data_IF_851614521188
#
_entry.id   IF_851614521188
#
_cell.length_a   1.000
_cell.length_b   1.000
_cell.length_c   1.000
_cell.angle_alpha   90.00
_cell.angle_beta   90.00
_cell.angle_gamma   90.00
#
_symmetry.space_group_name_H-M   'P 1'
#
loop_
_entity.id
_entity.type
_entity.pdbx_description
1 polymer ?
#
# COMPACT_ATOMS: atom_id res chain seq x y z
N UNK A 1 5.29 0.79 -37.33
CA UNK A 1 5.20 -0.37 -37.46
C UNK A 1 5.49 -1.02 -38.26
N UNK A 2 5.63 -2.68 -37.89
CA UNK A 2 6.61 -3.12 -39.37
C UNK A 2 5.58 -3.31 -40.16
N UNK A 3 5.43 -3.54 -41.48
CA UNK A 3 4.42 -3.83 -42.91
C UNK A 3 4.36 -5.70 -42.57
N UNK A 4 3.41 -5.43 -41.89
CA UNK A 4 3.19 -7.02 -41.89
C UNK A 4 2.25 -7.79 -43.42
N UNK A 5 2.51 -7.02 -44.19
CA UNK A 5 1.64 -7.14 -45.60
C UNK A 5 1.78 -8.49 -46.29
N UNK A 6 2.71 -9.21 -45.51
CA UNK A 6 3.07 -10.70 -46.17
C UNK A 6 2.08 -11.80 -45.56
N UNK A 7 1.48 -11.50 -44.33
CA UNK A 7 0.10 -11.97 -44.54
C UNK A 7 -1.04 -11.83 -45.38
N UNK A 8 -1.15 -11.52 -46.46
CA UNK A 8 -1.81 -10.72 -47.64
C UNK A 8 -1.90 -12.13 -48.53
N UNK A 9 -1.00 -13.11 -48.31
CA UNK A 9 -0.32 -13.96 -49.53
C UNK A 9 -0.59 -15.05 -48.76
N UNK A 10 -1.08 -16.49 -49.58
CA UNK A 10 -1.19 -17.32 -49.60
C UNK A 10 0.27 -18.18 -49.93
N UNK A 11 0.97 -19.01 -49.03
CA UNK A 11 1.99 -19.57 -49.03
C UNK A 11 2.38 -20.78 -50.49
N UNK A 12 2.85 -20.48 -51.16
CA UNK A 12 2.68 -21.74 -52.29
C UNK A 12 3.71 -23.10 -52.31
N UNK A 13 4.81 -23.00 -51.68
CA UNK A 13 5.81 -23.89 -51.32
C UNK A 13 5.77 -23.78 -49.40
N UNK A 14 6.17 -25.37 -49.01
CA UNK A 14 6.91 -24.94 -47.77
C UNK A 14 8.02 -24.17 -47.15
N UNK A 15 9.27 -24.06 -47.86
CA UNK A 15 10.12 -23.22 -47.91
C UNK A 15 9.53 -21.70 -47.96
N UNK A 16 8.69 -21.08 -48.28
CA UNK A 16 7.86 -19.90 -48.28
C UNK A 16 7.26 -19.33 -47.00
N UNK A 17 6.52 -20.52 -46.02
CA UNK A 17 5.74 -20.93 -45.04
C UNK A 17 7.09 -20.74 -43.95
N UNK A 18 7.91 -21.10 -44.31
CA UNK A 18 8.90 -21.21 -43.18
C UNK A 18 9.81 -19.89 -43.08
N UNK A 19 9.53 -19.23 -44.18
CA UNK A 19 10.91 -18.35 -44.57
C UNK A 19 9.82 -16.93 -43.70
N UNK A 20 8.17 -17.04 -43.85
CA UNK A 20 7.01 -15.93 -43.66
C UNK A 20 6.94 -16.34 -42.36
N UNK A 21 7.17 -17.15 -41.31
CA UNK A 21 7.15 -17.42 -40.02
C UNK A 21 8.17 -16.99 -39.62
N UNK A 22 9.58 -17.29 -40.40
CA UNK A 22 10.18 -16.03 -38.95
C UNK A 22 10.76 -15.42 -39.50
N UNK A 23 9.87 -14.25 -40.11
CA UNK A 23 10.20 -13.10 -40.16
C UNK A 23 9.19 -12.62 -39.58
N UNK A 24 7.90 -13.08 -39.46
CA UNK A 24 7.06 -12.72 -38.80
C UNK A 24 7.45 -12.73 -36.67
N UNK A 25 8.04 -14.14 -36.82
CA UNK A 25 8.71 -14.40 -35.12
C UNK A 25 9.40 -13.01 -35.12
N UNK A 26 10.93 -13.01 -35.65
CA UNK A 26 12.04 -11.97 -35.49
C UNK A 26 11.40 -10.55 -35.58
N UNK A 27 9.96 -9.74 -36.53
CA UNK A 27 9.13 -9.14 -36.80
C UNK A 27 8.66 -8.87 -35.07
N UNK A 28 7.81 -9.69 -34.65
CA UNK A 28 6.79 -9.33 -33.56
C UNK A 28 7.99 -9.16 -32.35
N UNK A 29 9.20 -9.96 -32.05
CA UNK A 29 10.11 -10.19 -31.09
C UNK A 29 11.18 -8.59 -31.17
N UNK A 30 10.96 -8.11 -31.96
CA UNK A 30 11.84 -6.74 -32.03
C UNK A 30 10.67 -5.33 -32.01
N UNK A 31 9.50 -5.36 -32.56
CA UNK A 31 8.82 -4.79 -31.97
C UNK A 31 8.58 -4.98 -30.54
N UNK A 32 8.59 -5.87 -29.95
CA UNK A 32 8.15 -6.29 -28.96
C UNK A 32 9.13 -5.57 -27.82
N UNK A 33 10.51 -5.83 -28.65
CA UNK A 33 11.84 -5.02 -27.38
C UNK A 33 12.18 -3.72 -27.72
N UNK A 34 11.40 -3.14 -29.24
CA UNK A 34 11.51 -1.74 -29.40
C UNK A 34 9.89 -0.70 -28.62
N UNK A 35 9.24 -1.19 -28.21
CA UNK A 35 7.49 -0.37 -28.01
C UNK A 35 7.63 -1.24 -26.10
N UNK A 36 7.97 -2.11 -25.88
CA UNK A 36 8.03 -2.89 -24.51
C UNK A 36 9.38 -3.59 -24.26
N UNK A 37 10.44 -2.83 -24.21
CA UNK A 37 11.75 -3.51 -23.34
C UNK A 37 11.47 -4.04 -22.22
N UNK A 38 12.31 -5.11 -22.47
CA UNK A 38 11.89 -6.16 -20.98
C UNK A 38 13.58 -5.15 -20.02
N UNK A 39 12.49 -4.74 -19.26
CA UNK A 39 13.32 -4.15 -18.14
C UNK A 39 13.06 -4.58 -16.53
N UNK A 40 13.80 -5.42 -15.92
CA UNK A 40 14.17 -6.14 -14.74
C UNK A 40 13.98 -4.84 -13.53
N UNK A 41 13.16 -5.11 -12.56
CA UNK A 41 12.95 -4.37 -11.50
C UNK A 41 13.17 -4.88 -10.39
N UNK A 42 14.47 -3.98 -9.91
CA UNK A 42 14.36 -5.06 -8.17
C UNK A 42 13.34 -4.67 -7.24
N UNK A 43 12.89 -5.60 -6.89
CA UNK A 43 11.52 -4.98 -5.78
C UNK A 43 12.23 -5.51 -4.63
N UNK A 44 12.38 -4.04 -3.96
CA UNK A 44 12.79 -4.28 -3.11
C UNK A 44 11.29 -4.28 -1.85
N UNK A 45 11.60 -5.41 -1.24
CA UNK A 45 10.69 -5.77 -0.01
C UNK A 45 10.74 -4.65 1.11
N UNK A 46 8.95 -4.24 0.64
CA UNK A 46 9.08 -3.04 1.90
C UNK A 46 8.98 -3.80 3.10
N UNK A 47 9.75 -3.89 4.38
CA UNK A 47 9.97 -3.75 5.39
C UNK A 47 8.95 -3.62 6.17
N UNK A 48 7.54 -4.26 6.19
CA UNK A 48 6.30 -4.01 6.97
C UNK A 48 6.80 -4.13 8.02
N UNK A 49 6.57 -3.21 9.24
CA UNK A 49 6.31 -2.58 10.40
C UNK A 49 6.38 -4.39 11.14
N UNK A 50 7.71 -4.73 12.01
CA UNK A 50 7.55 -5.98 12.08
C UNK A 50 6.51 -6.47 13.21
N UNK A 51 5.79 -5.74 13.65
CA UNK A 51 4.79 -6.13 14.44
C UNK A 51 3.34 -6.02 13.50
N UNK A 52 3.44 -5.50 12.14
CA UNK A 52 2.33 -5.84 11.58
C UNK A 52 2.32 -7.13 10.89
N UNK A 53 1.40 -8.10 11.21
CA UNK A 53 1.37 -9.72 10.96
C UNK A 53 -0.08 -9.76 10.14
N UNK A 54 -0.06 -11.10 9.58
CA UNK A 54 -1.25 -11.84 8.29
C UNK A 54 -2.52 -11.43 9.32
N UNK A 55 -2.94 -11.39 10.71
CA UNK A 55 -3.93 -11.90 11.43
C UNK A 55 -4.24 -10.20 11.64
N UNK A 56 -3.72 -8.93 12.12
CA UNK A 56 -4.21 -7.75 11.82
C UNK A 56 -4.28 -7.16 10.66
N UNK A 57 -3.89 -7.41 9.15
CA UNK A 57 -4.50 -7.19 7.86
C UNK A 57 -5.10 -7.98 7.52
N UNK A 58 -5.80 -9.33 7.89
CA UNK A 58 -7.06 -9.74 7.92
C UNK A 58 -8.38 -8.86 8.41
N UNK A 59 -7.96 -8.79 9.73
CA UNK A 59 -9.16 -7.60 10.20
C UNK A 59 -9.42 -6.16 9.22
N UNK A 60 -8.01 -5.61 9.11
CA UNK A 60 -7.76 -3.95 7.89
C UNK A 60 -9.02 -4.84 7.15
N UNK A 61 -8.62 -5.54 6.23
CA UNK A 61 -9.53 -6.05 5.28
C UNK A 61 -11.19 -6.52 5.53
N UNK A 62 -11.77 -7.11 6.60
CA UNK A 62 -12.86 -7.57 6.95
C UNK A 62 -13.84 -5.92 7.65
N UNK A 63 -13.15 -4.89 7.79
CA UNK A 63 -13.89 -3.57 8.56
C UNK A 63 -14.19 -3.04 6.96
N UNK A 64 -13.86 -2.51 6.15
CA UNK A 64 -14.17 -1.65 4.71
C UNK A 64 -15.44 -2.66 4.25
N UNK A 65 -15.48 -3.80 4.43
CA UNK A 65 -16.48 -5.04 3.91
C UNK A 65 -17.81 -5.37 4.45
N UNK A 66 -17.41 -4.73 5.67
CA UNK A 66 -18.56 -4.52 6.57
C UNK A 66 -19.33 -3.02 6.67
N UNK A 67 -18.22 -2.18 6.46
CA UNK A 67 -19.13 -0.97 5.85
C UNK A 67 -19.52 -0.93 4.46
N UNK A 68 -18.99 -1.54 3.67
CA UNK A 68 -19.94 -1.41 2.01
C UNK A 68 -21.63 -1.76 2.15
N UNK A 69 -21.15 -3.26 3.28
CA UNK A 69 -22.49 -3.90 3.08
C UNK A 69 -23.45 -3.44 4.22
N UNK A 70 -23.19 -2.53 5.37
CA UNK A 70 -23.89 -1.41 6.09
C UNK A 70 -24.20 -0.44 4.74
N UNK A 71 -23.43 0.04 4.31
CA UNK A 71 -23.91 1.75 3.74
C UNK A 71 -24.79 0.56 2.26
N UNK A 72 -24.99 -0.30 1.69
CA UNK A 72 -25.66 -0.88 1.00
C UNK A 72 -27.10 -1.41 1.32
N UNK A 73 -26.86 -1.93 2.23
CA UNK A 73 -28.39 -2.71 3.34
C UNK A 73 -29.16 -1.31 3.97
N UNK A 74 -27.88 -0.61 4.98
CA UNK A 74 -28.33 0.09 5.75
C UNK A 74 -29.10 -0.86 7.19
N UNK A 75 -28.62 -1.88 7.19
CA UNK A 75 -29.38 -2.80 8.78
C UNK A 75 -28.55 -2.80 9.66
N UNK A 76 -28.92 -2.41 11.17
CA UNK A 76 -28.29 -2.21 12.24
C UNK A 76 -27.22 -3.08 12.04
N UNK A 77 -26.68 -4.41 12.13
CA UNK A 77 -26.31 -5.59 12.73
C UNK A 77 -25.44 -5.08 11.32
N UNK A 78 -25.31 -4.91 10.40
CA UNK A 78 -24.13 -4.50 10.24
C UNK A 78 -23.37 -3.05 10.13
N UNK A 79 -23.79 -2.10 10.94
CA UNK A 79 -23.57 -1.34 11.31
C UNK A 79 -22.76 -1.79 12.47
N UNK A 80 -23.20 -2.75 13.74
CA UNK A 80 -22.52 -2.63 14.90
C UNK A 80 -21.44 -3.43 14.47
N UNK A 81 -21.60 -4.67 13.52
CA UNK A 81 -20.68 -5.54 13.04
C UNK A 81 -19.30 -4.73 12.28
N UNK A 82 -19.88 -3.59 11.38
CA UNK A 82 -18.72 -2.68 11.29
C UNK A 82 -17.78 -2.07 12.50
N UNK A 83 -18.70 -1.58 13.17
CA UNK A 83 -18.16 -0.91 14.22
C UNK A 83 -17.28 -2.08 15.52
N UNK A 84 -18.12 -3.15 15.93
CA UNK A 84 -17.07 -4.14 16.07
C UNK A 84 -15.55 -4.21 15.80
N UNK A 85 -15.97 -4.53 14.34
CA UNK A 85 -14.89 -5.17 13.60
C UNK A 85 -13.48 -4.06 13.84
N UNK A 86 -13.43 -2.77 13.69
CA UNK A 86 -12.88 -1.71 14.10
C UNK A 86 -12.15 -1.75 15.16
N UNK A 87 -13.06 -1.72 15.96
CA UNK A 87 -12.23 -1.87 17.96
C UNK A 87 -11.94 -3.49 17.33
N UNK A 88 -11.78 -4.04 16.82
CA UNK A 88 -11.21 -5.55 16.95
C UNK A 88 -9.79 -5.14 16.79
N UNK A 89 -10.02 -4.53 15.10
CA UNK A 89 -8.96 -4.06 14.43
C UNK A 89 -7.28 -3.46 15.32
N UNK A 90 -8.35 -2.12 15.75
CA UNK A 90 -7.17 -1.44 16.94
C UNK A 90 -7.21 -2.35 17.94
N UNK A 91 -7.47 -3.19 18.68
CA UNK A 91 -7.24 -4.01 19.67
C UNK A 91 -5.83 -4.84 18.97
N UNK A 92 -6.58 -5.60 18.00
CA UNK A 92 -5.47 -6.51 17.47
C UNK A 92 -3.99 -5.58 17.27
N UNK A 93 -3.73 -4.44 16.48
CA UNK A 93 -2.89 -3.57 16.38
C UNK A 93 -2.17 -3.66 17.29
N UNK A 94 -2.68 -2.91 18.87
CA UNK A 94 -2.17 -2.71 19.73
C UNK A 94 -1.35 -3.84 20.05
N UNK A 95 -2.58 -4.85 21.02
CA UNK A 95 -1.75 -6.19 21.14
C UNK A 95 -0.46 -6.69 19.88
N UNK A 96 -0.45 -6.64 18.68
CA UNK A 96 0.72 -6.72 18.03
C UNK A 96 1.52 -5.86 18.49
N UNK A 97 1.40 -4.66 18.44
CA UNK A 97 3.00 -3.63 18.80
C UNK A 97 3.43 -4.14 19.98
N UNK A 98 2.07 -3.81 21.13
CA UNK A 98 2.67 -4.01 22.37
C UNK A 98 3.91 -5.31 22.46
N UNK A 99 3.22 -6.09 21.99
CA UNK A 99 4.06 -8.02 22.19
C UNK A 99 5.44 -7.69 21.34
N UNK A 100 5.95 -7.17 20.57
CA UNK A 100 7.09 -7.12 19.91
C UNK A 100 7.82 -5.85 20.58
N UNK A 101 7.30 -4.97 20.64
CA UNK A 101 7.98 -3.98 21.93
C UNK A 101 8.37 -4.98 23.25
N UNK A 102 7.26 -5.81 23.72
CA UNK A 102 8.12 -6.73 24.72
C UNK A 102 9.16 -7.66 24.70
N UNK A 103 9.20 -8.25 23.51
CA UNK A 103 10.31 -9.39 23.20
C UNK A 103 11.56 -8.16 22.72
N UNK A 104 11.00 -7.47 21.61
CA UNK A 104 12.28 -6.57 21.63
C UNK A 104 13.15 -6.35 22.93
N UNK A 105 12.17 -5.70 23.83
CA UNK A 105 13.32 -5.51 25.34
C UNK A 105 13.33 -6.27 25.85
N UNK A 106 13.09 -7.57 26.27
CA UNK A 106 13.42 -8.55 26.72
C UNK A 106 14.65 -9.02 26.12
N UNK A 107 14.46 -9.19 24.85
CA UNK A 107 15.99 -9.77 24.04
C UNK A 107 16.94 -9.17 23.98
N UNK A 108 16.92 -7.79 24.11
CA UNK A 108 18.01 -6.88 24.28
C UNK A 108 18.23 -5.72 25.93
N UNK A 109 17.69 -6.62 27.24
CA UNK A 109 17.17 -5.85 28.34
C UNK A 109 19.00 -5.32 28.88
N UNK A 110 19.94 -6.11 28.51
CA UNK A 110 21.06 -5.93 28.74
C UNK A 110 22.41 -4.83 28.29
N UNK A 111 21.41 -4.00 27.36
CA UNK A 111 22.00 -3.14 26.44
C UNK A 111 21.33 -1.95 26.62
N UNK A 112 21.40 -1.23 27.97
CA UNK A 112 20.60 0.23 28.19
C UNK A 112 20.90 1.11 26.73
N UNK A 113 22.14 0.97 25.86
CA UNK A 113 22.25 1.94 24.70
C UNK A 113 20.76 1.64 23.82
N UNK A 114 20.47 0.72 23.52
CA UNK A 114 19.72 0.05 22.76
C UNK A 114 18.35 0.39 23.08
N UNK A 115 18.06 0.05 24.48
CA UNK A 115 16.95 0.35 25.09
C UNK A 115 16.76 1.76 24.85
N UNK A 116 17.25 2.80 25.26
CA UNK A 116 17.11 4.22 25.58
C UNK A 116 17.05 5.01 24.07
N UNK A 117 17.43 4.00 23.15
CA UNK A 117 17.62 4.39 21.76
C UNK A 117 16.33 4.08 21.29
N UNK A 118 15.67 2.94 21.38
CA UNK A 118 14.15 2.14 20.69
C UNK A 118 12.84 2.89 21.76
N UNK A 119 13.11 3.27 23.19
CA UNK A 119 12.26 4.47 23.60
C UNK A 119 12.21 5.78 22.90
N UNK A 120 13.48 6.65 22.60
CA UNK A 120 13.69 7.28 22.04
C UNK A 120 13.13 7.57 20.42
N UNK A 121 13.44 6.49 19.96
CA UNK A 121 12.64 6.09 18.44
C UNK A 121 10.91 5.94 18.49
N UNK A 122 10.32 5.60 20.03
CA UNK A 122 9.04 5.34 20.26
C UNK A 122 8.65 6.35 20.61
N UNK A 123 9.06 7.38 21.45
CA UNK A 123 8.74 8.69 21.98
C UNK A 123 8.86 10.04 21.16
N UNK A 124 9.99 9.66 20.14
CA UNK A 124 10.99 11.03 19.49
C UNK A 124 10.20 11.56 18.54
N UNK A 125 9.19 11.20 17.97
CA UNK A 125 8.17 11.89 16.82
C UNK A 125 6.95 12.37 17.29
N UNK A 126 6.82 13.47 18.23
CA UNK A 126 5.32 14.26 18.38
C UNK A 126 5.78 15.47 17.84
N UNK A 127 6.48 15.78 16.91
CA UNK A 127 6.62 16.97 16.18
C UNK A 127 6.47 16.76 15.09
N UNK A 128 5.54 15.80 14.64
CA UNK A 128 4.77 15.99 13.39
C UNK A 128 4.22 17.09 13.54
N UNK A 129 4.80 18.09 12.88
CA UNK A 129 4.03 19.33 12.10
C UNK A 129 2.31 19.60 12.30
N UNK A 130 2.19 19.76 13.67
CA UNK A 130 0.36 20.66 13.49
C UNK A 130 0.58 21.35 12.73
N UNK A 131 -0.05 21.33 11.54
CA UNK A 131 -0.44 22.00 10.48
C UNK A 131 -0.78 23.30 10.72
N UNK A 132 -0.45 24.24 10.46
CA UNK A 132 0.10 25.92 10.84
C UNK A 132 -1.77 26.02 11.47
N UNK A 133 -2.39 26.10 12.37
CA UNK A 133 -3.17 26.61 13.16
C UNK A 133 -3.29 28.12 11.98
N UNK A 134 -4.37 28.73 11.32
CA UNK A 134 -4.00 29.81 10.41
C UNK A 134 -4.05 30.72 11.98
N UNK A 135 -2.77 31.69 11.93
CA UNK A 135 -2.29 32.68 13.21
C UNK A 135 -3.78 32.91 13.70
N UNK A 136 -5.05 32.46 14.08
CA UNK A 136 -6.06 33.84 14.95
C UNK A 136 -5.44 34.06 15.91
N UNK A 137 -5.34 35.31 15.13
CA UNK A 137 -4.61 36.20 16.68
C UNK A 137 -5.34 36.46 17.45
N UNK A 138 -5.54 36.77 18.94
CA UNK A 138 -6.33 37.08 19.90
C UNK A 138 -7.32 37.83 19.25
N UNK A 139 -6.88 39.11 18.44
CA UNK A 139 -7.59 40.36 18.03
C UNK A 139 -8.43 39.82 16.85
N UNK A 140 -8.01 38.47 16.33
CA UNK A 140 -9.34 38.18 15.21
C UNK A 140 -10.43 37.57 15.70
N UNK A 141 -9.77 36.90 16.92
CA UNK A 141 -11.40 36.36 17.69
C UNK A 141 -11.87 37.16 18.54
N UNK A 142 -11.62 38.49 18.57
CA UNK A 142 -12.14 39.46 19.36
C UNK A 142 -13.16 40.29 18.33
N UNK A 143 -12.72 40.69 17.16
CA UNK A 143 -13.49 41.23 16.12
C UNK A 143 -14.29 40.13 15.69
N UNK A 144 -14.17 38.75 15.36
CA UNK A 144 -15.66 38.25 15.48
C UNK A 144 -16.93 38.23 16.28
N UNK A 145 -16.65 38.87 17.16
CA UNK A 145 -17.22 39.35 18.27
C UNK A 145 -17.76 39.86 17.88
N UNK A 146 -17.38 41.69 18.18
CA UNK A 146 -17.26 42.95 17.23
C UNK A 146 -18.20 43.33 16.26
N UNK A 147 -17.92 42.33 14.99
CA UNK A 147 -18.44 42.64 13.90
C UNK A 147 -19.46 41.40 13.38
N UNK A 148 -20.61 42.28 13.73
CA UNK A 148 -21.58 41.71 13.32
C UNK A 148 -22.43 41.61 12.02
#
# INVERSE_FOLDING_TARGET
LPEITILDRSPSDPAELDWATEHLETTLRYTLDDVAPLKTKMIREKKLAQWYNDHTRTLKQTTPKLERKWRQTKLTVFQIAWKESLLNYRKSLSAARSAYFSTLIENNKHNPRFLFSTVAKLTGNKSTALTCTPSLGSNDFMNFFNNK
#
